data_IF_629254060943
#
_entry.id   IF_629254060943
#
_cell.length_a   1.000
_cell.length_b   1.000
_cell.length_c   1.000
_cell.angle_alpha   90.00
_cell.angle_beta   90.00
_cell.angle_gamma   90.00
#
_symmetry.space_group_name_H-M   'P 1'
#
loop_
_entity.id
_entity.type
_entity.pdbx_description
1 polymer ?
#
# COMPACT_ATOMS: atom_id res chain seq x y z
N UNK A 1 -60.59 9.32 20.06
CA UNK A 1 -59.58 8.07 20.23
C UNK A 1 -58.87 8.07 18.93
N UNK A 2 -57.81 8.55 18.67
CA UNK A 2 -56.82 8.60 17.56
C UNK A 2 -55.72 7.51 17.75
N UNK A 3 -55.71 6.45 16.75
CA UNK A 3 -54.59 5.85 16.77
C UNK A 3 -53.47 6.10 16.37
N UNK A 4 -52.51 5.82 17.09
CA UNK A 4 -50.99 5.92 16.88
C UNK A 4 -50.63 4.53 16.36
N UNK A 5 -50.46 4.62 14.54
CA UNK A 5 -49.82 3.66 14.22
C UNK A 5 -48.07 3.34 14.46
N UNK A 6 -47.34 2.46 15.11
CA UNK A 6 -45.86 2.76 14.97
C UNK A 6 -45.56 1.72 13.73
N UNK A 7 -44.61 2.99 13.04
CA UNK A 7 -44.12 2.33 12.00
C UNK A 7 -42.45 1.74 12.38
N UNK A 8 -42.18 0.83 12.78
CA UNK A 8 -41.48 0.03 12.76
C UNK A 8 -39.87 0.41 11.67
N UNK A 9 -39.09 1.59 11.45
CA UNK A 9 -38.25 1.68 11.04
C UNK A 9 -36.86 0.54 10.86
N UNK A 10 -37.34 -0.88 10.53
CA UNK A 10 -36.28 -1.42 9.52
C UNK A 10 -34.99 -0.61 9.67
N UNK A 11 -33.40 -0.18 10.27
CA UNK A 11 -32.55 0.04 10.15
C UNK A 11 -31.95 -1.29 9.74
N UNK A 12 -31.97 -1.03 8.30
CA UNK A 12 -30.83 -1.95 7.49
C UNK A 12 -29.72 -1.69 7.66
N UNK A 13 -28.66 -2.21 8.69
CA UNK A 13 -27.50 -2.11 9.35
C UNK A 13 -26.69 -2.20 7.46
N UNK A 14 -26.21 -1.05 7.63
CA UNK A 14 -25.24 -1.08 6.05
C UNK A 14 -24.40 -1.34 6.82
N UNK A 15 -23.80 -2.54 7.23
CA UNK A 15 -22.30 -3.06 6.59
C UNK A 15 -22.18 -3.43 5.59
N UNK A 16 -21.31 -2.01 5.08
CA UNK A 16 -20.31 -2.55 3.94
C UNK A 16 -19.40 -3.39 4.73
N UNK A 17 -19.79 -4.71 3.93
CA UNK A 17 -18.45 -5.51 3.53
C UNK A 17 -17.22 -4.61 3.27
N UNK A 18 -16.66 -4.24 3.60
CA UNK A 18 -15.19 -4.11 3.03
C UNK A 18 -14.96 -5.06 2.16
N UNK A 19 -14.96 -4.94 1.07
CA UNK A 19 -14.46 -6.10 0.25
C UNK A 19 -13.14 -6.55 0.71
N UNK A 20 -12.57 -7.54 1.56
CA UNK A 20 -11.41 -7.82 1.69
C UNK A 20 -10.51 -8.14 0.39
N UNK A 21 -10.18 -6.92 -0.09
CA UNK A 21 -8.89 -7.37 -1.55
C UNK A 21 -8.11 -7.56 -1.03
N UNK A 22 -7.79 -8.44 -1.67
CA UNK A 22 -6.26 -9.20 -1.95
C UNK A 22 -5.22 -7.68 -2.80
N UNK A 23 -4.46 -7.28 -2.17
CA UNK A 23 -3.90 -6.20 -2.81
C UNK A 23 -2.03 -6.65 -2.25
N UNK A 24 -1.07 -6.10 -3.69
CA UNK A 24 -0.12 -5.91 -3.53
C UNK A 24 0.40 -4.43 -3.35
N UNK A 25 1.13 -3.91 -2.68
CA UNK A 25 1.81 -3.04 -2.16
C UNK A 25 3.33 -2.58 -2.62
N UNK A 26 3.86 -3.89 -3.00
CA UNK A 26 5.66 -3.68 -3.53
C UNK A 26 5.85 -4.75 -4.02
N UNK A 27 6.27 -4.63 -5.05
CA UNK A 27 6.53 -3.55 -6.04
C UNK A 27 5.47 -3.43 -6.74
N UNK A 28 5.17 -2.20 -7.27
CA UNK A 28 4.10 -1.62 -8.14
C UNK A 28 3.90 -2.64 -9.22
N UNK A 29 2.82 -2.54 -9.25
CA UNK A 29 2.36 -2.88 -11.34
C UNK A 29 3.58 -2.46 -12.37
N UNK A 30 3.93 -3.15 -13.30
CA UNK A 30 4.66 -2.18 -14.06
C UNK A 30 5.80 -1.60 -14.06
N UNK A 31 6.90 -2.40 -13.45
CA UNK A 31 8.01 -1.49 -12.71
C UNK A 31 9.10 -2.29 -12.83
N UNK A 32 10.08 -1.36 -12.93
CA UNK A 32 11.11 -2.22 -13.22
C UNK A 32 11.88 -1.69 -11.36
N UNK A 33 12.55 -3.19 -11.32
CA UNK A 33 13.27 -3.38 -9.66
C UNK A 33 14.26 -3.75 -10.07
N UNK A 34 15.35 -3.12 -8.94
CA UNK A 34 16.88 -3.15 -9.07
C UNK A 34 17.06 -4.69 -9.10
N UNK A 35 17.94 -5.49 -9.77
CA UNK A 35 18.51 -6.56 -9.25
C UNK A 35 18.60 -6.66 -8.24
N UNK A 36 18.72 -8.06 -7.68
CA UNK A 36 18.97 -8.45 -6.51
C UNK A 36 17.55 -8.76 -5.23
N UNK A 37 17.94 -8.30 -3.86
CA UNK A 37 16.58 -8.67 -3.09
C UNK A 37 15.40 -7.27 -3.56
N UNK A 38 14.17 -8.44 -3.98
CA UNK A 38 12.78 -7.77 -4.10
C UNK A 38 11.82 -7.88 -3.02
N UNK A 39 12.07 -6.72 -2.28
CA UNK A 39 10.58 -6.71 -1.34
C UNK A 39 8.93 -6.93 -1.60
N UNK A 40 8.36 -8.18 -1.16
CA UNK A 40 7.01 -8.12 -1.56
C UNK A 40 6.53 -7.37 -0.38
N UNK A 41 5.46 -7.15 -0.65
CA UNK A 41 4.67 -6.48 0.50
C UNK A 41 2.79 -6.95 -0.39
N UNK A 42 2.25 -7.13 0.74
CA UNK A 42 0.74 -7.19 -0.04
C UNK A 42 -0.48 -7.31 1.75
N UNK A 43 -1.26 -7.58 1.10
CA UNK A 43 -2.38 -7.94 2.04
C UNK A 43 -3.48 -9.15 1.56
N UNK A 44 -3.32 -9.69 1.51
CA UNK A 44 -4.62 -11.04 1.56
C UNK A 44 -5.22 -12.08 2.91
N UNK A 45 -6.75 -11.59 2.83
CA UNK A 45 -7.32 -12.60 3.71
C UNK A 45 -7.30 -13.62 3.68
N UNK A 46 -7.90 -14.58 5.09
CA UNK A 46 -7.62 -16.39 4.97
C UNK A 46 -6.37 -16.75 4.41
N UNK A 47 -6.50 -17.78 3.40
CA UNK A 47 -5.16 -18.82 3.11
C UNK A 47 -4.44 -18.34 2.05
N UNK A 48 -3.81 -17.31 2.15
CA UNK A 48 -2.97 -16.40 1.08
C UNK A 48 -2.07 -17.75 0.63
N UNK A 49 -1.98 -17.57 -1.12
CA UNK A 49 -0.89 -17.81 -1.41
C UNK A 49 -0.20 -16.64 -2.49
N UNK A 50 1.30 -16.81 -2.18
CA UNK A 50 2.36 -15.88 -3.09
C UNK A 50 3.05 -16.78 -4.32
N UNK A 51 2.43 -16.78 -6.10
CA UNK A 51 3.84 -17.26 -7.06
C UNK A 51 4.16 -16.21 -7.45
N UNK A 52 5.34 -16.33 -7.80
CA UNK A 52 6.36 -15.75 -8.88
C UNK A 52 6.66 -17.08 -10.24
N UNK A 53 6.19 -15.99 -11.01
CA UNK A 53 6.45 -16.92 -12.85
C UNK A 53 5.21 -17.92 -12.48
N UNK A 54 4.31 -18.28 -11.78
CA UNK A 54 3.46 -19.26 -11.30
C UNK A 54 3.68 -20.28 -10.68
N UNK A 55 4.86 -20.56 -9.97
CA UNK A 55 5.52 -21.11 -8.81
C UNK A 55 5.40 -20.33 -7.47
N UNK A 56 5.17 -21.21 -6.09
CA UNK A 56 4.71 -20.81 -5.44
C UNK A 56 5.96 -20.42 -4.55
N UNK A 57 5.99 -19.38 -4.09
CA UNK A 57 6.78 -18.73 -3.46
C UNK A 57 6.92 -18.72 -1.65
N UNK A 58 7.82 -18.82 -0.63
CA UNK A 58 7.32 -18.79 0.56
C UNK A 58 7.34 -17.61 1.05
N UNK A 59 6.80 -17.11 2.08
CA UNK A 59 6.09 -15.54 2.52
C UNK A 59 6.27 -15.84 4.32
N UNK A 60 6.67 -14.90 4.90
CA UNK A 60 5.99 -14.45 6.49
C UNK A 60 5.26 -13.50 6.17
N UNK A 61 4.43 -13.75 7.55
CA UNK A 61 3.03 -13.34 7.83
C UNK A 61 3.45 -12.50 9.07
N UNK A 62 3.83 -11.18 9.35
CA UNK A 62 4.12 -10.48 10.27
C UNK A 62 2.83 -10.54 11.13
N UNK A 63 1.74 -10.10 10.70
CA UNK A 63 0.62 -9.87 11.06
C UNK A 63 -0.34 -11.10 10.59
N UNK A 64 -1.69 -11.11 11.13
CA UNK A 64 -2.94 -11.78 10.13
C UNK A 64 -3.02 -11.37 8.91
N UNK A 65 -3.32 -11.77 7.64
CA UNK A 65 -3.53 -10.75 6.51
C UNK A 65 -2.36 -10.30 5.58
N UNK A 66 -0.95 -10.13 6.36
CA UNK A 66 0.30 -9.42 6.10
C UNK A 66 0.86 -10.73 5.52
N UNK A 67 0.92 -10.28 4.03
CA UNK A 67 2.51 -10.82 3.34
C UNK A 67 3.12 -10.00 2.96
N UNK A 68 4.64 -11.02 3.23
CA UNK A 68 6.13 -9.88 3.19
C UNK A 68 7.11 -10.97 2.79
N UNK A 69 7.73 -11.19 1.60
CA UNK A 69 8.67 -11.60 1.13
C UNK A 69 9.59 -11.00 0.72
N UNK A 70 11.01 -11.20 0.97
CA UNK A 70 12.44 -11.34 0.19
C UNK A 70 12.70 -11.78 -0.92
N UNK A 71 12.38 -11.81 -2.10
CA UNK A 71 12.65 -12.66 -3.71
C UNK A 71 13.94 -12.01 -3.42
N UNK A 72 14.80 -12.94 -4.42
CA UNK A 72 15.71 -12.81 -5.45
C UNK A 72 15.13 -13.36 -7.14
N UNK A 73 14.49 -12.52 -7.30
CA UNK A 73 13.82 -12.76 -9.10
C UNK A 73 15.65 -12.33 -9.86
N UNK A 74 15.24 -13.40 -10.79
CA UNK A 74 16.62 -13.50 -11.73
C UNK A 74 16.14 -12.45 -12.84
N UNK A 75 17.29 -11.74 -13.49
CA UNK A 75 16.99 -10.59 -14.46
C UNK A 75 15.92 -10.96 -15.48
N UNK A 76 15.55 -10.32 -16.12
CA UNK A 76 14.47 -10.38 -16.80
C UNK A 76 12.88 -9.82 -16.17
N UNK A 77 11.73 -9.89 -17.10
CA UNK A 77 10.27 -9.67 -16.87
C UNK A 77 9.77 -10.99 -16.20
N UNK A 78 9.17 -11.06 -15.15
CA UNK A 78 8.54 -11.42 -14.31
C UNK A 78 7.13 -11.25 -13.79
N UNK A 79 6.33 -12.26 -13.04
CA UNK A 79 5.03 -11.62 -12.71
C UNK A 79 4.80 -12.25 -11.17
N UNK A 80 3.88 -11.39 -10.21
CA UNK A 80 3.68 -11.55 -9.01
C UNK A 80 2.15 -11.84 -9.05
N UNK A 81 1.43 -12.85 -8.49
CA UNK A 81 -0.06 -13.13 -8.15
C UNK A 81 0.11 -13.70 -7.03
N UNK A 82 -0.65 -12.60 -6.06
CA UNK A 82 -0.98 -13.08 -4.83
C UNK A 82 -2.34 -13.20 -4.64
N UNK A 83 -2.77 -14.58 -4.27
CA UNK A 83 -3.96 -15.02 -3.82
C UNK A 83 -4.58 -14.92 -2.51
N UNK A 84 -5.61 -14.62 -2.44
CA UNK A 84 -6.05 -14.93 -1.01
C UNK A 84 -7.59 -15.40 -0.75
N UNK A 85 -8.49 -15.14 0.26
CA UNK A 85 -10.08 -14.58 0.41
C UNK A 85 -10.65 -13.41 -0.54
N UNK A 86 -11.61 -13.98 -1.15
CA UNK A 86 -11.90 -12.08 -2.03
C UNK A 86 -11.09 -11.67 -3.02
N UNK A 87 -10.26 -12.68 -3.62
CA UNK A 87 -9.67 -12.48 -5.08
C UNK A 87 -8.09 -12.87 -5.36
N UNK A 88 -7.85 -11.82 -5.77
CA UNK A 88 -6.15 -12.03 -6.11
C UNK A 88 -5.85 -10.88 -7.02
N UNK A 89 -4.26 -10.54 -6.24
CA UNK A 89 -3.16 -9.42 -7.06
C UNK A 89 -2.84 -9.81 -8.10
N UNK A 90 -2.28 -8.90 -9.27
CA UNK A 90 -0.93 -9.62 -9.98
C UNK A 90 -0.27 -7.61 -9.87
N UNK A 91 1.40 -8.11 -9.91
CA UNK A 91 1.84 -7.25 -10.34
C UNK A 91 3.11 -7.53 -11.01
N UNK A 92 3.17 -7.05 -12.45
CA UNK A 92 4.08 -7.31 -13.46
C UNK A 92 5.60 -6.47 -13.53
N UNK A 93 6.65 -6.99 -13.01
CA UNK A 93 7.96 -6.14 -13.00
C UNK A 93 9.16 -6.88 -13.75
N UNK A 94 10.10 -5.94 -14.06
CA UNK A 94 11.28 -6.40 -14.88
C UNK A 94 12.48 -6.23 -14.03
N UNK A 95 13.11 -6.97 -13.72
CA UNK A 95 14.51 -6.90 -12.77
C UNK A 95 15.31 -6.69 -13.50
N UNK A 96 16.06 -5.71 -13.10
CA UNK A 96 17.05 -4.73 -14.19
C UNK A 96 17.35 -3.50 -14.38
N UNK A 97 17.48 -2.83 -15.51
CA UNK A 97 18.47 -1.21 -15.43
C UNK A 97 16.98 -1.17 -16.52
N UNK A 98 16.25 -1.17 -16.78
CA UNK A 98 15.37 -0.28 -17.87
C UNK A 98 14.16 -1.45 -18.48
N UNK A 99 13.40 -1.36 -19.16
CA UNK A 99 12.46 -2.30 -19.50
C UNK A 99 11.00 -1.21 -20.50
N UNK A 100 10.88 -1.44 -21.48
CA UNK A 100 9.71 -0.78 -21.99
C UNK A 100 8.84 0.18 -21.49
N UNK A 101 9.59 0.86 -20.91
CA UNK A 101 9.50 2.76 -20.48
C UNK A 101 8.98 2.73 -19.34
N UNK A 102 8.96 1.88 -18.53
CA UNK A 102 8.52 1.19 -17.16
C UNK A 102 9.38 2.08 -16.44
N UNK A 103 9.43 2.68 -15.36
CA UNK A 103 9.86 3.50 -13.89
C UNK A 103 10.48 2.30 -13.00
N UNK A 104 11.50 2.88 -12.51
CA UNK A 104 12.15 2.45 -11.34
C UNK A 104 11.45 2.30 -10.18
N UNK A 105 10.80 1.13 -9.58
CA UNK A 105 9.90 1.16 -8.23
C UNK A 105 11.12 1.60 -7.10
N UNK A 106 10.83 2.86 -5.99
CA UNK A 106 11.66 2.69 -4.85
C UNK A 106 10.98 2.53 -4.13
N UNK A 107 11.55 1.29 -3.54
CA UNK A 107 11.31 0.83 -2.08
C UNK A 107 11.31 2.15 -1.28
N UNK A 108 10.01 2.10 -0.44
CA UNK A 108 10.41 2.77 0.79
C UNK A 108 9.57 2.25 2.15
N UNK A 109 10.66 1.90 2.98
CA UNK A 109 11.85 2.80 3.65
C UNK A 109 13.05 2.54 2.84
N UNK A 110 13.83 3.32 2.07
CA UNK A 110 14.75 2.61 1.29
C UNK A 110 16.02 2.43 2.08
N UNK A 111 16.03 2.38 3.89
CA UNK A 111 17.07 2.03 4.28
C UNK A 111 16.42 0.73 5.06
N UNK A 112 17.44 0.09 5.09
CA UNK A 112 17.90 -1.41 5.47
C UNK A 112 17.98 -1.51 7.46
N UNK A 113 17.43 -2.68 7.86
CA UNK A 113 16.89 -2.66 8.79
C UNK A 113 15.95 -1.83 9.37
N UNK A 114 14.69 -1.15 8.80
CA UNK A 114 13.50 -0.31 9.36
C UNK A 114 12.26 -2.05 9.43
N UNK A 115 11.77 -2.13 10.60
CA UNK A 115 11.12 -3.29 10.13
C UNK A 115 9.50 -2.82 10.27
N UNK A 116 8.85 -3.79 9.89
CA UNK A 116 7.27 -3.07 10.18
C UNK A 116 6.32 -2.48 10.73
N UNK A 117 6.91 -3.13 12.22
CA UNK A 117 6.43 -2.37 13.54
C UNK A 117 7.07 -1.06 13.84
N UNK A 118 7.79 -0.38 12.86
CA UNK A 118 8.13 0.92 12.51
C UNK A 118 6.66 1.84 12.85
N UNK A 119 6.41 1.47 11.58
CA UNK A 119 5.13 2.13 10.94
C UNK A 119 4.07 1.61 11.78
N UNK A 120 3.70 0.60 11.83
CA UNK A 120 2.58 -0.63 12.04
C UNK A 120 2.55 -1.13 13.98
N UNK A 121 1.52 -1.51 14.22
CA UNK A 121 1.23 -2.25 15.37
C UNK A 121 0.67 -3.46 15.31
N UNK A 122 0.65 -4.54 16.00
CA UNK A 122 -0.23 -5.51 16.45
C UNK A 122 -1.42 -4.91 17.76
N UNK A 123 -2.96 -4.48 16.99
CA UNK A 123 -3.84 -4.12 18.19
C UNK A 123 -4.93 -5.03 18.06
N UNK A 124 -5.40 -5.54 18.96
CA UNK A 124 -6.55 -6.87 19.46
C UNK A 124 -6.56 -7.64 18.25
N UNK A 125 -5.20 -8.03 17.84
CA UNK A 125 -4.77 -9.03 16.97
C UNK A 125 -5.09 -9.19 15.42
N UNK A 126 -5.01 -7.62 15.13
CA UNK A 126 -5.23 -6.88 13.67
C UNK A 126 -3.91 -5.96 13.64
N UNK A 127 -3.59 -6.27 12.65
CA UNK A 127 -2.35 -5.02 11.84
C UNK A 127 -2.64 -3.89 11.94
N UNK A 128 -2.72 -2.81 12.46
CA UNK A 128 -3.08 -1.68 12.50
C UNK A 128 -1.83 -0.21 12.26
N UNK A 129 -2.07 0.92 12.01
CA UNK A 129 -1.15 2.04 12.71
C UNK A 129 -0.51 1.71 13.73
N UNK A 130 0.56 2.21 13.91
CA UNK A 130 0.84 2.37 15.51
C UNK A 130 0.47 3.94 15.93
N UNK A 131 0.47 4.91 15.04
CA UNK A 131 -0.49 5.84 15.38
C UNK A 131 -1.90 6.25 15.51
N UNK A 132 -1.97 7.44 15.97
CA UNK A 132 -3.65 7.23 15.12
C UNK A 132 -3.87 8.20 13.79
N UNK A 133 -2.87 8.68 13.32
CA UNK A 133 -2.64 9.38 12.17
C UNK A 133 -1.25 9.10 11.60
N UNK A 134 -1.14 9.63 10.30
CA UNK A 134 0.06 8.57 9.89
C UNK A 134 1.24 10.12 9.72
N UNK A 135 0.89 11.19 10.14
CA UNK A 135 2.30 12.56 10.18
C UNK A 135 3.38 12.32 10.97
N UNK A 136 2.36 11.77 12.48
CA UNK A 136 3.93 11.35 13.63
C UNK A 136 4.60 10.66 13.28
N UNK A 137 4.34 9.33 12.66
CA UNK A 137 5.14 8.14 11.83
C UNK A 137 6.13 9.24 10.85
N UNK A 138 5.32 9.47 10.25
CA UNK A 138 6.44 9.92 8.76
C UNK A 138 7.55 10.84 9.31
N UNK A 139 7.09 11.58 10.47
CA UNK A 139 7.98 12.18 11.16
C UNK A 139 9.02 11.91 12.02
N UNK A 140 9.07 10.72 11.94
CA UNK A 140 10.23 9.89 12.99
C UNK A 140 11.02 10.05 11.91
N UNK A 141 11.44 10.01 10.85
CA UNK A 141 12.12 10.11 9.79
C UNK A 141 12.32 11.61 8.89
N UNK A 142 11.49 12.00 8.38
CA UNK A 142 11.01 13.46 7.80
C UNK A 142 11.03 14.19 8.66
N UNK A 143 12.13 14.99 8.35
CA UNK A 143 12.13 16.40 9.08
C UNK A 143 11.16 17.68 9.04
N UNK A 144 10.17 18.16 10.00
CA UNK A 144 8.85 18.88 9.60
C UNK A 144 9.00 19.88 9.35
N UNK A 145 10.75 20.78 9.92
CA UNK A 145 10.78 22.11 9.04
C UNK A 145 10.99 22.36 7.80
N UNK A 146 11.02 21.20 7.16
CA UNK A 146 11.77 21.04 5.42
C UNK A 146 10.11 21.38 5.62
N UNK A 147 9.03 20.12 5.68
CA UNK A 147 7.38 20.01 5.01
C UNK A 147 7.09 21.13 3.98
N UNK A 148 7.23 22.29 4.44
CA UNK A 148 6.75 23.48 3.59
C UNK A 148 7.50 24.12 2.54
N UNK A 149 8.94 23.55 2.50
CA UNK A 149 9.55 23.70 1.16
C UNK A 149 9.29 22.49 0.36
N UNK A 150 8.64 21.74 0.71
CA UNK A 150 8.18 20.17 -0.07
C UNK A 150 6.99 20.13 -0.46
N UNK A 151 6.57 20.27 0.03
CA UNK A 151 5.21 19.99 0.24
C UNK A 151 4.03 21.70 -0.10
N UNK A 152 2.98 21.09 -0.57
CA UNK A 152 2.45 21.93 -1.07
C UNK A 152 0.76 22.41 -0.22
N UNK A 153 0.56 21.65 0.39
CA UNK A 153 -0.64 21.45 1.39
C UNK A 153 -0.03 21.42 2.52
N UNK A 154 -0.02 22.11 4.17
CA UNK A 154 -0.11 21.81 5.10
C UNK A 154 -0.92 20.39 6.05
N UNK A 155 -0.08 20.34 6.93
CA UNK A 155 -0.53 19.02 7.71
C UNK A 155 -1.93 19.13 8.39
N UNK A 156 -2.16 20.66 8.52
CA UNK A 156 -3.46 20.86 9.18
C UNK A 156 -4.93 20.76 8.00
N UNK A 157 -4.18 21.33 6.60
CA UNK A 157 -5.36 21.18 5.52
C UNK A 157 -5.16 19.34 5.27
N UNK A 158 -4.10 18.83 4.75
CA UNK A 158 -3.87 17.32 4.63
C UNK A 158 -3.11 16.60 5.31
N UNK A 159 -4.24 16.34 6.36
CA UNK A 159 -3.12 15.73 7.74
C UNK A 159 -2.59 14.14 6.88
N UNK A 160 -3.45 13.47 6.19
CA UNK A 160 -2.88 12.15 5.98
C UNK A 160 -2.36 12.51 4.57
N UNK A 161 -0.73 11.68 4.83
CA UNK A 161 0.11 11.62 3.82
C UNK A 161 -0.03 10.81 2.69
N UNK A 162 -1.06 9.80 2.86
CA UNK A 162 -0.61 8.55 2.25
C UNK A 162 -2.36 8.77 0.97
N UNK A 163 -3.10 10.26 0.90
CA UNK A 163 -3.59 10.96 -0.24
C UNK A 163 -2.67 10.88 -1.04
N UNK A 164 -1.62 11.39 -1.14
CA UNK A 164 -0.26 11.69 -2.41
C UNK A 164 0.47 10.35 -2.21
N UNK A 165 1.17 9.91 -1.26
CA UNK A 165 1.97 9.08 -1.27
C UNK A 165 2.35 7.96 -0.90
N UNK A 166 3.02 6.67 -1.68
CA UNK A 166 2.52 5.31 -1.38
C UNK A 166 3.52 4.98 -0.09
N UNK A 167 3.56 4.76 0.58
CA UNK A 167 4.56 4.36 2.57
C UNK A 167 5.03 2.72 1.72
N UNK A 168 4.81 2.24 0.87
CA UNK A 168 5.87 1.09 0.74
C UNK A 168 7.00 1.41 -0.18
N UNK A 169 6.27 1.84 -1.33
CA UNK A 169 7.49 2.72 -2.58
C UNK A 169 6.65 2.88 -3.53
N UNK A 170 7.17 3.51 -4.24
CA UNK A 170 6.64 4.14 -5.41
C UNK A 170 7.87 3.98 -6.90
N UNK A 171 7.03 4.11 -8.09
CA UNK A 171 7.76 4.85 -9.40
C UNK A 171 7.53 6.25 -9.50
N UNK A 172 7.01 6.97 -9.22
CA UNK A 172 6.99 8.33 -8.82
C UNK A 172 8.04 8.67 -7.81
N UNK A 173 8.48 9.83 -8.40
CA UNK A 173 9.74 10.82 -7.69
C UNK A 173 8.78 10.84 -6.42
N UNK A 174 9.52 11.17 -4.90
CA UNK A 174 8.54 11.51 -3.48
C UNK A 174 7.97 10.70 -2.55
N UNK A 175 7.85 8.88 -3.48
CA UNK A 175 6.74 8.17 -3.72
C UNK A 175 5.52 8.63 -3.70
N UNK A 176 5.19 9.00 -4.95
CA UNK A 176 3.68 9.58 -5.36
C UNK A 176 2.97 8.25 -5.48
N UNK A 177 1.73 8.84 -5.13
CA UNK A 177 0.63 7.08 -5.72
C UNK A 177 0.89 7.02 -7.28
N UNK A 178 1.04 8.49 -7.84
CA UNK A 178 1.05 8.36 -9.49
C UNK A 178 1.92 10.06 -9.73
N UNK A 179 1.96 9.89 -11.13
CA UNK A 179 2.87 11.18 -11.49
C UNK A 179 1.77 12.41 -10.63
N UNK A 180 2.67 13.22 -10.15
CA UNK A 180 2.18 14.40 -9.80
C UNK A 180 1.15 14.67 -10.12
N UNK A 181 1.18 15.33 -11.30
CA UNK A 181 -0.50 16.18 -11.89
C UNK A 181 -1.74 15.10 -11.55
N UNK A 182 -1.28 13.65 -11.46
CA UNK A 182 -2.52 12.91 -11.78
C UNK A 182 -3.59 12.80 -10.36
N UNK A 183 -1.97 12.89 -9.29
CA UNK A 183 -2.30 13.01 -8.04
C UNK A 183 -2.83 14.29 -7.37
N UNK A 184 -2.47 15.54 -7.99
CA UNK A 184 -3.18 16.79 -7.79
C UNK A 184 -4.68 16.74 -8.16
N UNK A 185 -4.90 15.86 -9.36
CA UNK A 185 -6.34 15.99 -9.47
C UNK A 185 -7.17 14.50 -9.20
N UNK A 186 -6.93 14.44 -8.31
CA UNK A 186 -7.58 13.43 -7.33
C UNK A 186 -8.99 14.21 -6.84
N UNK A 187 -8.76 15.59 -6.44
CA UNK A 187 -8.86 16.66 -5.67
C UNK A 187 -9.63 18.31 -6.73
N UNK A 188 -8.74 18.37 -7.39
CA UNK A 188 -8.79 19.45 -8.31
C UNK A 188 -8.69 19.23 -9.58
N UNK A 189 -9.78 19.92 -10.37
CA UNK A 189 -9.73 19.96 -11.51
C UNK A 189 -8.76 20.91 -12.11
N UNK A 190 -8.05 20.67 -12.56
CA UNK A 190 -7.39 21.51 -13.36
C UNK A 190 -7.30 22.02 -14.44
N UNK A 191 -7.91 23.38 -14.75
CA UNK A 191 -8.22 23.80 -16.51
C UNK A 191 -6.40 23.98 -16.94
#
# INVERSE_FOLDING_TARGET
MVRFGAALLLLLSWRGLAEETVVLFAPMNESVVAPGNLRVVGKAAGKAELLLDGKAVRFESPAPGVVHAELKPGPGLHELLLKGEGGEAKAAFFSGKEHGGWKMFRPHPPIEGIGCDTCHAVKNGEWAMKRATLSPICHTCHDLPAFPRIHTHDTGTLADCQNCHYPHGSTAKGNLRAAREVVCRQCHDLQ
#
